data_IF_426181559080
#
_entry.id   IF_426181559080
#
_cell.length_a   1.000
_cell.length_b   1.000
_cell.length_c   1.000
_cell.angle_alpha   90.00
_cell.angle_beta   90.00
_cell.angle_gamma   90.00
#
_symmetry.space_group_name_H-M   'P 1'
#
loop_
_entity.id
_entity.type
_entity.pdbx_description
1 polymer ?
#
# COMPACT_ATOMS: atom_id res chain seq x y z
N UNK A 1 14.98 -1.38 6.34
CA UNK A 1 15.10 -1.80 5.04
C UNK A 1 14.01 -1.71 4.12
N UNK A 2 13.89 -0.92 3.15
CA UNK A 2 12.80 -0.15 2.12
C UNK A 2 12.62 -1.24 0.65
N UNK A 3 11.36 -1.74 0.83
CA UNK A 3 10.95 -2.16 -0.48
C UNK A 3 9.71 -1.77 -1.22
N UNK A 4 9.74 -2.28 -2.34
CA UNK A 4 8.56 -1.98 -3.46
C UNK A 4 7.52 -3.47 -3.08
N UNK A 5 6.15 -3.06 -3.21
CA UNK A 5 5.28 -4.33 -3.21
C UNK A 5 4.55 -3.70 -4.63
N UNK A 6 5.00 -5.30 -5.55
CA UNK A 6 4.18 -5.13 -7.03
C UNK A 6 2.84 -6.27 -6.90
N UNK A 7 1.78 -6.10 -7.34
CA UNK A 7 0.92 -6.84 -7.47
C UNK A 7 0.42 -7.37 -6.06
N UNK A 8 0.33 -6.00 -5.24
CA UNK A 8 0.14 -5.75 -3.70
C UNK A 8 -1.03 -6.95 -3.18
N UNK A 9 -2.38 -7.16 -4.00
CA UNK A 9 -3.40 -7.39 -3.46
C UNK A 9 -3.68 -6.48 -2.08
N UNK A 10 -4.43 -7.35 -1.44
CA UNK A 10 -5.09 -7.05 -0.19
C UNK A 10 -3.98 -6.45 0.73
N UNK A 11 -2.40 -6.33 0.33
CA UNK A 11 -1.39 -6.17 1.22
C UNK A 11 -0.68 -7.42 2.22
N UNK A 12 -1.46 -8.87 2.15
CA UNK A 12 -0.92 -10.01 3.02
C UNK A 12 0.48 -10.27 3.09
N UNK A 13 1.28 -10.37 2.11
CA UNK A 13 2.63 -10.40 2.08
C UNK A 13 3.38 -9.14 2.49
N UNK A 14 2.68 -7.83 1.93
CA UNK A 14 3.36 -6.80 2.85
C UNK A 14 2.97 -6.75 4.13
N UNK A 15 2.33 -7.26 4.65
CA UNK A 15 2.30 -7.35 6.22
C UNK A 15 3.34 -8.32 6.83
N UNK A 16 3.68 -9.35 6.46
CA UNK A 16 4.63 -10.11 7.14
C UNK A 16 5.85 -8.99 7.03
N UNK A 17 6.14 -8.33 6.01
CA UNK A 17 7.53 -7.65 6.04
C UNK A 17 7.30 -6.30 6.94
N UNK A 18 6.19 -5.64 7.11
CA UNK A 18 5.90 -5.14 8.15
C UNK A 18 6.26 -5.07 9.05
N UNK A 19 5.74 -6.11 9.90
CA UNK A 19 5.68 -7.17 11.28
C UNK A 19 7.16 -7.28 11.47
N UNK A 20 7.97 -7.63 10.50
CA UNK A 20 9.95 -7.50 10.53
C UNK A 20 10.27 -6.75 10.76
N UNK A 21 9.82 -5.47 10.33
CA UNK A 21 10.50 -4.19 10.67
C UNK A 21 10.52 -3.40 9.42
N UNK A 22 10.48 -4.19 8.08
CA UNK A 22 10.62 -3.63 7.01
C UNK A 22 9.67 -2.33 6.36
N UNK A 23 9.89 -1.47 5.39
CA UNK A 23 9.01 -0.44 5.14
C UNK A 23 8.75 0.11 3.90
N UNK A 24 7.72 -0.15 3.82
CA UNK A 24 7.01 -0.23 2.13
C UNK A 24 7.37 1.14 1.11
N UNK A 25 7.90 1.58 0.87
CA UNK A 25 7.32 2.76 -0.24
C UNK A 25 6.11 2.97 -1.21
N UNK A 26 5.92 2.08 -1.92
CA UNK A 26 4.96 1.94 -2.75
C UNK A 26 4.04 0.61 -2.55
N UNK A 27 2.82 0.67 -2.71
CA UNK A 27 2.28 -0.79 -3.38
C UNK A 27 1.49 -0.56 -4.79
N UNK A 28 1.82 -1.16 -5.49
CA UNK A 28 1.06 -1.04 -7.17
C UNK A 28 -0.28 -2.42 -6.89
N UNK A 29 -1.79 -1.80 -7.40
CA UNK A 29 -2.31 -2.97 -7.16
C UNK A 29 -3.42 -2.30 -8.59
N UNK A 30 -4.14 -2.98 -8.86
CA UNK A 30 -5.10 -2.16 -10.09
C UNK A 30 -6.33 -2.68 -9.57
N UNK A 31 -6.68 -3.40 -8.32
CA UNK A 31 -7.88 -3.83 -8.06
C UNK A 31 -8.57 -2.44 -7.02
N UNK A 32 -8.94 -1.64 -7.56
CA UNK A 32 -10.17 -0.47 -6.65
C UNK A 32 -10.45 -0.86 -4.91
N UNK A 33 -10.77 -2.19 -5.02
CA UNK A 33 -10.92 -2.64 -3.41
C UNK A 33 -10.08 -2.95 -2.72
N UNK A 34 -8.78 -3.84 -3.17
CA UNK A 34 -7.75 -4.16 -2.58
C UNK A 34 -7.42 -2.59 -2.05
N UNK A 35 -6.79 -1.66 -3.46
CA UNK A 35 -6.05 -0.65 -2.94
C UNK A 35 -7.21 0.30 -1.93
N UNK A 36 -8.51 0.00 -1.15
CA UNK A 36 -9.30 0.73 -0.26
C UNK A 36 -8.50 -0.39 0.89
N UNK A 37 -8.39 -1.36 0.90
CA UNK A 37 -8.09 -2.38 1.68
C UNK A 37 -6.59 -2.14 2.11
N UNK A 38 -5.81 -1.73 1.54
CA UNK A 38 -4.02 -1.48 1.60
C UNK A 38 -4.05 0.04 1.83
N UNK A 39 -4.93 0.82 1.66
CA UNK A 39 -5.19 2.09 2.86
C UNK A 39 -5.44 2.08 3.77
N UNK A 40 -6.69 0.90 4.35
CA UNK A 40 -6.95 1.15 5.47
C UNK A 40 -5.73 0.51 6.35
N UNK A 41 -4.70 -0.86 5.97
CA UNK A 41 -3.84 -1.04 6.25
C UNK A 41 -2.73 0.07 6.35
N UNK A 42 -2.39 0.78 6.07
CA UNK A 42 -1.25 1.90 5.84
C UNK A 42 -1.83 2.82 7.32
N UNK A 43 -3.59 3.23 7.12
CA UNK A 43 -4.29 4.15 8.37
C UNK A 43 -3.65 3.29 9.64
N UNK A 44 -4.29 2.12 9.70
CA UNK A 44 -3.68 1.56 11.15
C UNK A 44 -2.49 1.37 11.18
N UNK A 45 -1.43 1.28 10.51
CA UNK A 45 0.21 1.34 11.28
C UNK A 45 0.64 3.08 11.24
N UNK A 46 -0.20 3.96 10.68
CA UNK A 46 0.58 5.12 10.95
C UNK A 46 -0.03 5.15 12.01
N UNK A 47 -1.63 5.16 12.72
CA UNK A 47 -1.88 5.80 13.73
C UNK A 47 -1.56 4.86 15.10
N UNK A 48 -1.23 3.68 14.84
CA UNK A 48 0.02 2.57 15.73
C UNK A 48 1.34 3.27 16.26
N UNK A 49 1.88 4.40 15.14
CA UNK A 49 3.00 4.94 15.40
C UNK A 49 2.83 6.03 16.06
N UNK A 50 2.02 6.72 15.54
CA UNK A 50 1.55 7.70 16.43
C UNK A 50 0.74 7.56 17.66
N UNK A 51 0.17 6.78 18.53
CA UNK A 51 -0.09 6.31 19.26
C UNK A 51 -1.97 6.63 19.61
N UNK A 52 -2.05 6.85 18.74
CA UNK A 52 -3.61 7.14 17.66
C UNK A 52 -4.88 5.94 17.55
N UNK A 53 -4.51 5.06 18.20
CA UNK A 53 -5.72 3.89 17.94
C UNK A 53 -6.97 4.02 17.85
N UNK A 54 -7.39 4.48 18.94
CA UNK A 54 -8.29 5.24 19.20
C UNK A 54 -9.68 5.31 17.85
N UNK A 55 -8.88 6.14 16.74
CA UNK A 55 -9.31 6.60 15.90
C UNK A 55 -10.23 5.34 14.78
N UNK A 56 -8.43 4.38 14.37
CA UNK A 56 -8.60 3.07 13.87
C UNK A 56 -10.03 2.30 14.76
N UNK A 57 -10.25 1.96 15.83
CA UNK A 57 -10.96 1.37 16.92
C UNK A 57 -12.53 2.10 16.71
N UNK A 58 -12.49 3.58 16.54
CA UNK A 58 -13.51 4.32 15.85
C UNK A 58 -14.42 4.06 14.73
N UNK A 59 -13.43 3.67 13.80
CA UNK A 59 -13.90 3.34 12.22
C UNK A 59 -14.68 1.56 12.40
N UNK A 60 -13.71 0.89 13.07
CA UNK A 60 -14.36 -0.39 13.61
C UNK A 60 -15.83 -0.89 14.01
N UNK A 61 -16.13 0.09 14.89
CA UNK A 61 -17.63 0.51 15.40
C UNK A 61 -18.23 0.63 14.58
N UNK A 62 -17.91 1.17 13.65
CA UNK A 62 -18.66 2.01 12.57
C UNK A 62 -19.39 3.69 13.11
N UNK A 63 -18.56 4.05 14.22
CA UNK A 63 -18.70 5.43 14.76
C UNK A 63 -18.07 6.64 13.59
N UNK A 64 -17.46 6.16 13.36
CA UNK A 64 -16.91 7.04 11.50
C UNK A 64 -17.07 6.20 10.34
N UNK A 65 -16.60 7.04 9.49
CA UNK A 65 -16.44 6.13 7.96
C UNK A 65 -15.43 6.28 7.60
N UNK A 66 -14.79 5.41 6.50
CA UNK A 66 -13.63 5.19 5.92
C UNK A 66 -13.05 7.30 5.52
N UNK A 67 -13.92 7.59 4.66
CA UNK A 67 -13.47 9.16 4.44
C UNK A 67 -12.73 9.75 5.70
N UNK A 68 -13.93 9.69 6.96
CA UNK A 68 -13.20 10.38 8.27
C UNK A 68 -11.69 9.30 8.60
N UNK A 69 -11.64 8.57 8.36
CA UNK A 69 -10.62 7.41 9.15
C UNK A 69 -9.09 7.93 7.83
N UNK A 70 -9.57 7.96 6.80
CA UNK A 70 -8.61 8.45 5.92
C UNK A 70 -8.45 9.90 6.00
N UNK A 71 -9.36 11.12 6.46
CA UNK A 71 -8.91 12.96 6.90
C UNK A 71 -8.23 12.35 8.09
N UNK A 72 -7.63 11.46 9.03
CA UNK A 72 -6.98 11.36 10.02
C UNK A 72 -5.65 11.37 9.62
N UNK A 73 -5.20 10.71 8.12
CA UNK A 73 -4.04 10.54 7.57
C UNK A 73 -3.29 11.46 6.84
N UNK A 74 -2.01 11.55 6.68
CA UNK A 74 -1.48 12.43 5.68
C UNK A 74 -1.31 12.07 4.89
N UNK A 75 -1.82 12.66 3.38
CA UNK A 75 -2.22 12.17 1.88
C UNK A 75 -0.85 11.44 1.73
N UNK A 76 0.65 11.22 1.96
CA UNK A 76 1.40 11.38 1.65
C UNK A 76 1.81 9.75 2.15
N UNK A 77 1.29 9.44 2.80
CA UNK A 77 1.23 7.56 3.52
C UNK A 77 -0.25 7.02 2.51
N UNK A 78 -1.12 7.97 2.38
CA UNK A 78 -2.28 7.24 2.20
C UNK A 78 -1.99 6.99 0.14
N UNK A 79 -1.01 8.30 -0.50
CA UNK A 79 -0.46 8.21 -1.96
C UNK A 79 0.71 7.05 -2.25
N UNK A 80 0.80 6.23 -1.05
CA UNK A 80 1.84 5.26 -1.43
C UNK A 80 1.21 4.13 -1.94
N UNK A 81 -0.05 3.92 -2.11
CA UNK A 81 -0.81 2.75 -3.01
C UNK A 81 -1.30 3.59 -4.00
N UNK A 82 -0.62 3.20 -5.32
CA UNK A 82 -0.53 3.13 -6.71
C UNK A 82 -1.88 2.57 -7.36
N UNK A 83 -2.98 3.23 -7.54
CA UNK A 83 -3.94 2.51 -8.03
C UNK A 83 -3.72 2.31 -9.81
N UNK A 84 -3.33 1.30 -10.53
CA UNK A 84 -2.68 1.13 -11.80
C UNK A 84 -2.37 -0.41 -11.94
N UNK A 85 -2.70 -0.66 -13.00
CA UNK A 85 -2.62 -1.97 -13.77
C UNK A 85 -1.09 -1.80 -14.50
N UNK A 86 -0.23 -2.91 -13.81
CA UNK A 86 1.10 -3.07 -14.71
C UNK A 86 0.88 -3.67 -15.90
N UNK A 87 1.11 -2.47 -17.03
CA UNK A 87 1.33 -3.37 -18.61
C UNK A 87 2.34 -1.60 -19.56
N UNK A 88 2.61 -2.16 -20.56
CA UNK A 88 3.35 -1.52 -20.81
C UNK A 88 2.95 -0.26 -21.25
N UNK A 89 1.61 0.30 -21.46
CA UNK A 89 1.59 1.91 -21.25
C UNK A 89 1.24 2.62 -20.31
N UNK A 90 0.82 1.86 -18.74
CA UNK A 90 1.28 2.48 -17.57
C UNK A 90 2.34 2.55 -16.99
N UNK A 91 3.27 1.31 -17.55
CA UNK A 91 4.78 1.23 -16.66
C UNK A 91 5.70 2.50 -16.39
N UNK A 92 5.90 3.25 -16.84
CA UNK A 92 6.75 4.61 -16.81
C UNK A 92 6.24 5.17 -16.19
N UNK A 93 4.43 5.20 -16.19
CA UNK A 93 3.62 6.36 -15.02
C UNK A 93 4.26 5.75 -13.56
N UNK A 94 3.75 4.87 -13.53
CA UNK A 94 4.45 3.42 -12.79
C UNK A 94 5.49 4.33 -11.87
N UNK A 95 6.72 4.03 -12.86
CA UNK A 95 8.15 4.43 -12.38
C UNK A 95 8.28 5.78 -11.51
N UNK A 96 7.34 6.91 -12.12
CA UNK A 96 7.77 8.09 -12.03
C UNK A 96 6.77 8.39 -10.48
N UNK A 97 5.46 7.87 -10.15
CA UNK A 97 5.08 7.71 -9.17
C UNK A 97 6.30 7.23 -7.91
N UNK A 98 6.59 5.54 -7.90
CA UNK A 98 7.50 5.08 -7.65
C UNK A 98 8.57 5.88 -6.76
N UNK A 99 9.71 6.84 -7.91
CA UNK A 99 10.09 7.37 -7.81
C UNK A 99 10.50 8.97 -7.02
N UNK A 100 9.11 9.45 -7.02
CA UNK A 100 8.92 10.50 -6.36
C UNK A 100 8.51 10.01 -5.00
N UNK A 101 7.65 9.01 -4.96
CA UNK A 101 7.45 8.05 -3.25
C UNK A 101 8.73 7.83 -2.96
N UNK A 102 10.01 6.87 -3.36
CA UNK A 102 11.34 6.79 -2.97
C UNK A 102 12.24 8.08 -2.45
N UNK A 103 12.01 9.21 -3.40
CA UNK A 103 12.90 10.15 -2.52
C UNK A 103 14.14 10.10 -2.92
N UNK A 104 15.55 10.17 -1.80
CA UNK A 104 16.15 10.13 -1.72
C UNK A 104 16.52 8.65 -0.60
N UNK A 105 15.62 7.65 -0.42
CA UNK A 105 15.46 6.81 0.09
C UNK A 105 16.03 5.55 -0.68
N UNK A 106 16.97 4.58 -0.26
CA UNK A 106 17.44 3.49 -0.92
C UNK A 106 16.32 1.98 -1.14
N UNK A 107 15.84 1.48 -2.03
CA UNK A 107 15.15 0.56 -1.93
C UNK A 107 16.07 -0.86 -1.95
N UNK A 108 15.48 -2.05 -1.48
CA UNK A 108 16.59 -2.85 -0.85
C UNK A 108 15.67 -4.39 -1.80
N UNK A 109 14.21 -3.87 -1.79
CA UNK A 109 13.72 -5.29 -2.59
C UNK A 109 12.61 -5.37 -2.85
N UNK A 110 12.38 -5.51 -3.72
CA UNK A 110 11.01 -5.65 -4.61
C UNK A 110 10.55 -6.85 -4.35
N UNK A 111 8.83 -6.92 -4.16
CA UNK A 111 7.97 -8.19 -3.98
C UNK A 111 6.89 -8.09 -4.37
N UNK A 112 6.31 -9.16 -4.81
CA UNK A 112 5.07 -9.30 -5.21
C UNK A 112 4.95 -10.60 -5.56
N UNK A 113 3.19 -10.96 -5.66
CA UNK A 113 2.54 -11.91 -6.23
C UNK A 113 1.72 -11.49 -7.57
N UNK A 114 2.42 -11.62 -8.31
CA UNK A 114 2.11 -11.61 -10.18
C UNK A 114 0.81 -12.91 -10.31
N UNK A 115 -0.11 -12.44 -10.72
CA UNK A 115 -1.33 -13.34 -10.93
C UNK A 115 -0.91 -14.55 -11.78
N UNK A 116 -1.17 -15.69 -11.61
CA UNK A 116 -0.83 -17.08 -12.09
C UNK A 116 -1.33 -16.98 -13.55
N UNK A 117 -2.41 -16.70 -14.13
CA UNK A 117 -2.95 -16.65 -15.32
C UNK A 117 -1.99 -15.89 -16.23
N UNK A 118 -1.21 -15.00 -16.05
CA UNK A 118 -0.43 -14.32 -17.01
C UNK A 118 0.88 -15.64 -17.23
N UNK A 119 0.74 -16.57 -16.34
CA UNK A 119 2.48 -17.36 -16.70
C UNK A 119 1.59 -18.86 -16.98
N UNK A 120 0.62 -19.09 -16.91
CA UNK A 120 -0.59 -20.14 -17.33
C UNK A 120 -0.39 -20.86 -18.17
N UNK A 121 0.13 -21.43 -18.87
CA UNK A 121 0.08 -22.37 -20.14
C UNK A 121 -1.42 -23.08 -20.14
N UNK A 122 -2.31 -22.71 -20.70
CA UNK A 122 -3.56 -23.66 -20.71
C UNK A 122 -3.27 -24.61 -21.87
#
# INVERSE_FOLDING_TARGET
>A
MNYIDLFAGAGGLSEGFIRNGFSPVAHVEMDAEACNTLRTRIAYHYLKRNNRLQVYYSYLLNEINREDLYSQIPASELDSVIHEKIEDKTINDIFNKINILKGSKKIHSIIGGPPCQAYSLV
#
